data_IF_022669220883
#
_entry.id   IF_022669220883
#
_cell.length_a   1.000
_cell.length_b   1.000
_cell.length_c   1.000
_cell.angle_alpha   90.00
_cell.angle_beta   90.00
_cell.angle_gamma   90.00
#
_symmetry.space_group_name_H-M   'P 1'
#
loop_
_entity.id
_entity.type
_entity.pdbx_description
1 polymer ?
#
# COMPACT_ATOMS: atom_id res chain seq x y z
N UNK A 1 -17.40 5.65 12.78
CA UNK A 1 -15.81 6.39 12.92
C UNK A 1 -15.88 6.72 11.01
N UNK A 2 -14.71 6.72 10.88
CA UNK A 2 -14.52 7.65 9.61
C UNK A 2 -15.04 7.26 8.37
N UNK A 3 -14.89 6.20 8.44
CA UNK A 3 -15.17 4.95 7.12
C UNK A 3 -16.78 5.16 6.82
N UNK A 4 -17.10 4.70 7.79
CA UNK A 4 -19.00 5.04 8.02
C UNK A 4 -19.49 6.72 7.76
N UNK A 5 -19.12 7.46 7.93
CA UNK A 5 -19.40 8.52 7.57
C UNK A 5 -19.51 9.04 6.18
N UNK A 6 -18.50 8.91 5.38
CA UNK A 6 -18.07 8.83 4.21
C UNK A 6 -18.88 7.77 3.36
N UNK A 7 -19.06 6.55 3.66
CA UNK A 7 -20.07 5.62 3.06
C UNK A 7 -21.65 6.31 3.05
N UNK A 8 -21.66 6.62 4.61
CA UNK A 8 -22.99 7.77 4.48
C UNK A 8 -23.40 8.76 3.98
N UNK A 9 -22.18 9.70 3.66
CA UNK A 9 -22.24 10.66 2.61
C UNK A 9 -22.42 10.37 0.87
N UNK A 10 -21.66 9.67 1.03
CA UNK A 10 -21.49 8.91 -0.59
C UNK A 10 -23.05 8.42 -0.85
N UNK A 11 -24.09 8.02 0.03
CA UNK A 11 -25.15 7.09 -0.11
C UNK A 11 -26.13 8.73 -0.21
N UNK A 12 -25.96 9.36 0.43
CA UNK A 12 -26.62 10.60 0.78
C UNK A 12 -26.80 11.46 -0.74
N UNK A 13 -25.69 11.45 -1.15
CA UNK A 13 -25.16 12.11 -2.26
C UNK A 13 -25.77 11.27 -3.72
N UNK A 14 -26.41 10.03 -3.86
CA UNK A 14 -27.27 9.02 -4.65
C UNK A 14 -26.34 8.22 -4.98
N UNK A 15 -25.36 7.98 -4.36
CA UNK A 15 -23.86 6.88 -4.94
C UNK A 15 -24.57 5.39 -3.89
N UNK A 16 -25.90 4.65 -4.28
CA UNK A 16 -26.35 3.63 -3.95
C UNK A 16 -25.35 2.75 -3.71
N UNK A 17 -24.01 2.36 -4.43
CA UNK A 17 -23.69 0.88 -4.48
C UNK A 17 -21.94 1.20 -4.20
N UNK A 18 -21.95 2.18 -3.12
CA UNK A 18 -20.60 2.76 -2.71
C UNK A 18 -19.95 2.33 -1.13
N UNK A 19 -18.67 2.13 -1.35
CA UNK A 19 -18.12 1.74 -0.12
C UNK A 19 -16.82 2.30 -0.01
N UNK A 20 -16.16 2.72 1.49
CA UNK A 20 -15.44 3.42 1.56
C UNK A 20 -14.14 2.63 2.14
N UNK A 21 -13.03 2.98 2.18
CA UNK A 21 -11.60 2.16 2.35
C UNK A 21 -10.67 3.58 3.06
N UNK A 22 -10.08 3.19 4.39
CA UNK A 22 -9.75 4.00 4.84
C UNK A 22 -8.33 3.46 4.74
N UNK A 23 -6.90 4.88 3.96
CA UNK A 23 -5.23 4.34 4.26
C UNK A 23 -5.04 4.93 5.49
N UNK A 24 -4.80 3.91 6.60
CA UNK A 24 -3.99 4.89 7.53
C UNK A 24 -2.45 4.16 8.23
N UNK A 25 -1.93 5.05 7.39
CA UNK A 25 -1.66 6.19 7.22
C UNK A 25 -1.44 6.67 6.09
N UNK A 26 -0.97 5.90 4.67
CA UNK A 26 -1.00 6.07 4.03
C UNK A 26 -1.05 4.63 2.50
N UNK A 27 -1.21 4.71 1.34
CA UNK A 27 -1.29 3.86 0.56
C UNK A 27 0.31 2.88 -0.15
N UNK A 28 1.02 3.66 0.48
CA UNK A 28 2.51 3.40 0.74
C UNK A 28 2.89 2.28 1.66
N UNK A 29 1.73 2.21 2.86
CA UNK A 29 1.75 1.22 3.83
C UNK A 29 1.70 -0.55 2.91
N UNK A 30 1.07 -0.52 1.63
CA UNK A 30 0.79 -1.97 0.91
C UNK A 30 2.19 -2.23 0.59
N UNK A 31 3.14 -1.71 0.23
CA UNK A 31 3.95 -1.94 -0.77
C UNK A 31 5.76 -2.88 0.50
N UNK A 32 4.87 -2.03 1.66
CA UNK A 32 6.22 -2.52 3.00
C UNK A 32 5.95 -4.20 3.23
N UNK A 33 4.96 -4.90 1.96
CA UNK A 33 5.13 -6.42 2.14
C UNK A 33 6.40 -7.02 2.14
N UNK A 34 6.73 -8.57 3.44
CA UNK A 34 7.78 -9.37 3.21
C UNK A 34 7.25 -9.99 1.53
N UNK A 35 8.86 -9.41 0.76
CA UNK A 35 8.77 -9.61 -0.69
C UNK A 35 9.75 -9.69 -0.53
N UNK A 36 10.90 -10.34 -1.19
CA UNK A 36 11.91 -9.99 -1.97
C UNK A 36 12.00 -8.85 -3.13
N UNK A 37 10.74 -8.88 -3.93
CA UNK A 37 10.55 -7.79 -5.12
C UNK A 37 10.59 -6.47 -4.90
N UNK A 38 9.79 -6.20 -3.64
CA UNK A 38 10.27 -4.69 -2.96
C UNK A 38 11.44 -4.09 -3.06
N UNK A 39 12.52 -4.17 -2.42
CA UNK A 39 14.29 -4.06 -2.70
C UNK A 39 14.37 -3.97 -4.14
N UNK A 40 13.63 -5.00 -4.94
CA UNK A 40 14.38 -5.04 -6.28
C UNK A 40 13.60 -3.64 -6.92
N UNK A 41 12.60 -3.38 -6.68
CA UNK A 41 11.99 -2.04 -7.35
C UNK A 41 12.01 -0.80 -7.01
N UNK A 42 12.11 -0.55 -5.50
CA UNK A 42 12.10 0.58 -4.82
C UNK A 42 13.97 0.98 -4.29
N UNK A 43 14.69 -0.31 -4.74
CA UNK A 43 15.84 0.49 -3.95
C UNK A 43 16.75 -0.22 -5.08
N UNK A 44 16.37 -0.30 -6.23
CA UNK A 44 17.44 -1.14 -7.46
C UNK A 44 17.89 -2.27 -6.90
N UNK A 45 17.30 -3.13 -6.36
CA UNK A 45 17.87 -4.52 -5.92
C UNK A 45 18.86 -4.28 -4.66
N UNK A 46 19.25 -2.49 -4.15
CA UNK A 46 19.87 -2.72 -2.86
C UNK A 46 19.08 -3.33 -1.43
N UNK A 47 19.41 -4.82 -1.07
CA UNK A 47 18.98 -5.34 -0.09
C UNK A 47 19.37 -4.27 0.78
N UNK A 48 20.85 -4.20 1.45
CA UNK A 48 21.48 -3.99 2.26
C UNK A 48 20.76 -2.46 2.89
N UNK A 49 20.55 -1.59 1.82
CA UNK A 49 19.93 0.04 2.08
C UNK A 49 18.54 -0.32 2.45
N UNK A 50 18.17 -1.29 1.67
CA UNK A 50 16.30 -1.45 2.16
C UNK A 50 16.19 -1.86 3.88
N UNK A 51 17.11 -2.62 3.95
CA UNK A 51 16.82 -3.43 4.99
C UNK A 51 17.42 -1.98 5.96
N UNK A 52 18.84 -1.51 5.84
CA UNK A 52 19.27 -0.70 7.09
C UNK A 52 17.79 0.74 7.50
N UNK A 53 17.38 1.48 5.77
CA UNK A 53 16.46 1.88 6.14
C UNK A 53 15.23 1.67 7.07
N UNK A 54 14.93 0.34 6.18
CA UNK A 54 13.56 -0.24 7.03
C UNK A 54 14.10 -0.13 8.32
N UNK A 55 15.04 -0.71 9.23
CA UNK A 55 15.09 -1.20 10.64
C UNK A 55 15.22 0.51 11.27
N UNK A 56 15.53 1.43 10.79
CA UNK A 56 15.93 2.66 11.67
C UNK A 56 14.37 3.45 11.11
N UNK A 57 13.28 3.03 10.61
CA UNK A 57 11.87 3.66 10.55
C UNK A 57 11.28 3.31 11.63
N UNK A 58 10.94 4.11 12.31
CA UNK A 58 9.75 4.46 13.02
C UNK A 58 8.36 3.13 12.48
N UNK A 59 8.06 2.27 13.50
CA UNK A 59 6.92 1.09 13.21
C UNK A 59 5.90 1.63 13.65
N UNK A 60 4.74 1.53 12.84
CA UNK A 60 3.15 1.53 12.95
C UNK A 60 2.91 0.08 13.69
N UNK A 61 1.74 -0.10 14.45
CA UNK A 61 1.02 -0.97 15.31
C UNK A 61 0.88 -2.28 14.40
N UNK A 62 1.02 -1.96 12.45
CA UNK A 62 1.18 -3.23 12.35
C UNK A 62 2.76 -4.00 11.29
N UNK A 63 3.88 -3.24 12.47
CA UNK A 63 4.98 -3.54 12.24
C UNK A 63 5.71 -3.13 10.71
N UNK A 64 4.54 -2.32 10.35
CA UNK A 64 5.75 -1.43 8.88
C UNK A 64 5.76 -0.10 9.27
N UNK A 65 6.49 0.20 8.40
CA UNK A 65 6.88 1.91 8.40
C UNK A 65 5.69 2.94 8.98
N UNK A 66 6.06 3.26 10.16
CA UNK A 66 4.65 4.50 10.18
C UNK A 66 4.59 5.63 9.26
N UNK A 67 5.90 6.21 8.54
CA UNK A 67 6.01 7.05 7.58
C UNK A 67 6.47 6.19 5.88
N UNK A 68 5.17 5.22 5.50
CA UNK A 68 5.60 4.45 4.60
C UNK A 68 5.95 5.41 3.15
N UNK A 69 4.88 6.15 3.14
CA UNK A 69 5.48 7.32 1.46
C UNK A 69 6.83 8.09 1.51
N UNK A 70 7.29 8.51 3.16
CA UNK A 70 8.70 9.55 3.48
C UNK A 70 9.97 8.14 3.02
N UNK A 71 9.80 6.87 3.19
CA UNK A 71 10.82 6.32 3.46
C UNK A 71 10.83 5.43 1.99
N UNK A 72 9.90 5.47 1.18
CA UNK A 72 9.64 5.20 -0.06
C UNK A 72 10.69 5.60 -0.80
N UNK A 73 10.16 7.59 -0.56
CA UNK A 73 10.46 8.59 -1.70
C UNK A 73 12.46 8.60 -1.13
N UNK A 74 12.36 8.44 0.12
CA UNK A 74 14.01 8.48 0.54
C UNK A 74 14.89 7.18 0.13
N UNK A 75 14.40 5.94 -0.10
CA UNK A 75 14.99 5.13 -1.03
C UNK A 75 15.28 4.85 -2.58
N UNK A 76 14.23 5.64 -3.06
CA UNK A 76 13.56 6.19 -4.43
C UNK A 76 15.04 6.98 -4.72
N UNK A 77 15.12 7.80 -4.04
CA UNK A 77 15.88 9.56 -4.43
C UNK A 77 17.33 8.92 -3.76
N UNK A 78 17.91 8.22 -2.99
CA UNK A 78 18.94 7.41 -3.10
C UNK A 78 19.13 6.53 -4.14
N UNK A 79 18.64 5.74 -5.05
CA UNK A 79 18.53 5.28 -6.12
C UNK A 79 18.54 6.09 -7.20
N UNK A 80 17.69 7.46 -7.31
CA UNK A 80 17.80 8.19 -8.52
C UNK A 80 16.53 7.18 -9.42
N UNK A 81 15.61 6.66 -9.05
CA UNK A 81 14.68 6.46 -9.26
C UNK A 81 13.24 7.09 -9.43
N UNK A 82 13.04 7.03 -10.53
CA UNK A 82 11.88 8.32 -10.74
C UNK A 82 10.33 7.50 -10.07
N UNK A 83 9.41 8.63 -9.57
CA UNK A 83 8.19 7.86 -8.79
C UNK A 83 7.18 7.94 -10.09
N UNK A 84 6.89 7.00 -10.54
CA UNK A 84 6.18 7.23 -12.02
C UNK A 84 4.99 6.21 -11.82
N UNK A 85 4.14 6.05 -12.53
CA UNK A 85 2.93 5.37 -13.03
C UNK A 85 3.32 4.07 -12.72
N UNK A 86 4.53 3.46 -14.02
CA UNK A 86 4.98 2.66 -14.04
C UNK A 86 6.32 1.95 -13.41
N UNK A 87 6.34 2.66 -12.13
CA UNK A 87 7.15 1.54 -10.97
C UNK A 87 5.84 1.15 -10.04
N UNK A 88 4.34 1.80 -10.07
CA UNK A 88 3.64 1.06 -9.53
C UNK A 88 3.11 -0.27 -10.35
N UNK A 89 2.77 -0.15 -11.52
CA UNK A 89 2.25 -1.25 -12.16
C UNK A 89 3.87 -2.36 -12.06
N UNK A 90 4.78 -1.95 -11.41
CA UNK A 90 6.07 -3.10 -11.75
C UNK A 90 5.86 -4.00 -10.30
N UNK A 91 5.73 -2.91 -9.35
CA UNK A 91 5.24 -3.25 -7.92
C UNK A 91 4.29 -4.43 -7.81
N UNK A 92 2.61 -3.75 -8.22
CA UNK A 92 1.51 -4.72 -8.66
C UNK A 92 1.81 -5.75 -9.47
N UNK A 93 2.86 -5.61 -10.48
CA UNK A 93 2.80 -7.15 -11.38
C UNK A 93 4.00 -8.40 -10.34
N UNK A 94 4.94 -7.54 -9.56
CA UNK A 94 6.20 -8.56 -9.04
C UNK A 94 5.71 -8.84 -7.71
N UNK A 95 5.24 -8.06 -6.88
CA UNK A 95 4.85 -7.99 -5.43
C UNK A 95 3.41 -8.47 -4.89
N UNK A 96 3.82 -10.53 -4.86
CA UNK A 96 2.67 -10.67 -4.38
C UNK A 96 2.39 -9.72 -2.74
N UNK A 97 0.36 -9.45 -2.33
CA UNK A 97 0.03 -9.56 -1.89
C UNK A 97 -1.04 -9.87 -0.95
N UNK A 98 -0.54 -11.05 -1.47
CA UNK A 98 -1.28 -12.24 -0.97
C UNK A 98 -1.77 -12.47 0.27
N UNK A 99 -0.19 -12.18 1.01
CA UNK A 99 -0.26 -12.39 2.61
C UNK A 99 -0.47 -10.69 3.58
N UNK A 100 -0.97 -10.03 2.90
CA UNK A 100 -1.38 -8.52 3.27
C UNK A 100 -2.45 -8.63 4.43
N UNK A 101 -2.00 -8.68 6.14
CA UNK A 101 -3.02 -8.87 6.90
C UNK A 101 -3.49 -7.47 7.55
N UNK A 102 -3.32 -6.28 6.56
CA UNK A 102 -3.59 -5.25 6.64
C UNK A 102 -4.98 -5.11 6.21
N UNK A 103 -6.40 -4.62 7.27
CA UNK A 103 -6.93 -4.46 7.17
C UNK A 103 -7.79 -3.67 6.03
N UNK A 104 -7.22 -2.63 5.91
CA UNK A 104 -7.75 -1.55 4.79
C UNK A 104 -7.95 -2.84 3.50
N UNK A 105 -6.68 -2.86 3.09
CA UNK A 105 -6.49 -4.16 2.05
C UNK A 105 -7.16 -4.95 1.91
N UNK A 106 -7.49 -6.02 2.97
CA UNK A 106 -8.78 -7.07 2.99
C UNK A 106 -10.18 -6.42 3.16
N UNK A 107 -10.20 -5.38 2.98
CA UNK A 107 -11.60 -5.02 2.74
C UNK A 107 -11.61 -4.16 1.45
N UNK A 108 -10.81 -3.34 0.58
CA UNK A 108 -10.82 -3.73 -0.25
C UNK A 108 -10.78 -4.65 -1.35
N UNK A 109 -10.15 -5.44 -1.35
CA UNK A 109 -10.07 -6.83 -1.84
C UNK A 109 -11.32 -7.41 -1.77
N UNK A 110 -12.03 -7.72 -0.64
CA UNK A 110 -13.43 -8.29 -0.54
C UNK A 110 -14.40 -7.46 -1.68
N UNK A 111 -14.46 -6.11 -1.24
CA UNK A 111 -15.32 -5.19 -2.15
C UNK A 111 -15.29 -5.70 -3.74
N UNK A 112 -13.68 -5.60 -4.00
CA UNK A 112 -13.22 -5.73 -5.60
C UNK A 112 -14.10 -7.22 -5.83
N UNK A 113 -13.75 -8.48 -5.59
CA UNK A 113 -14.10 -9.51 -5.67
C UNK A 113 -15.52 -9.78 -5.48
N UNK A 114 -16.28 -9.24 -4.44
CA UNK A 114 -18.01 -9.04 -4.82
C UNK A 114 -18.57 -8.29 -5.38
N UNK A 115 -18.27 -6.93 -5.82
CA UNK A 115 -18.31 -6.74 -7.43
C UNK A 115 -18.22 -7.17 -8.72
N UNK A 116 -17.02 -7.84 -8.69
CA UNK A 116 -15.98 -8.20 -10.41
C UNK A 116 -16.19 -9.94 -9.55
N UNK A 117 -16.87 -10.81 -9.30
CA UNK A 117 -16.50 -12.21 -9.53
C UNK A 117 -15.66 -13.17 -10.57
N UNK A 118 -15.01 -14.02 -10.40
CA UNK A 118 -14.60 -14.90 -11.34
C UNK A 118 -15.17 -15.59 -12.08
N UNK A 119 -15.69 -15.04 -13.66
CA UNK A 119 -16.00 -16.09 -14.56
C UNK A 119 -15.93 -17.40 -14.67
#
# INVERSE_FOLDING_TARGET
MLEERVKRELQQSGWQNAEAVILDPELEVWVFVDSPHVPQVIADGDEQLYSQKLTHAEKSRLNKPARPKELMEALLREKRIPRSSSLYLKLAQKVSLSNCSDPAFLKLRQILQEWFPPR
#
